data_IF_068915170546
#
_entry.id   IF_068915170546
#
_cell.length_a   1.000
_cell.length_b   1.000
_cell.length_c   1.000
_cell.angle_alpha   90.00
_cell.angle_beta   90.00
_cell.angle_gamma   90.00
#
_symmetry.space_group_name_H-M   'P 1'
#
loop_
_entity.id
_entity.type
_entity.pdbx_description
1 polymer ?
#
# COMPACT_ATOMS: atom_id res chain seq x y z
N UNK A 1 -1.21 -27.10 -6.15
CA UNK A 1 -1.31 -25.48 -5.70
C UNK A 1 0.00 -25.02 -6.54
N UNK A 2 -0.52 -23.36 -7.00
CA UNK A 2 0.62 -23.07 -8.38
C UNK A 2 1.03 -21.98 -6.73
N UNK A 3 2.22 -21.97 -6.88
CA UNK A 3 3.31 -20.98 -6.20
C UNK A 3 2.50 -19.29 -6.24
N UNK A 4 1.97 -19.03 -5.16
CA UNK A 4 1.84 -17.52 -5.05
C UNK A 4 3.21 -16.61 -5.62
N UNK A 5 3.00 -15.83 -6.06
CA UNK A 5 3.80 -14.38 -7.05
C UNK A 5 3.12 -13.10 -6.23
N UNK A 6 3.96 -12.33 -5.70
CA UNK A 6 4.03 -10.93 -5.70
C UNK A 6 5.35 -10.14 -5.99
N UNK A 7 5.29 -8.78 -5.99
CA UNK A 7 6.19 -7.96 -6.45
C UNK A 7 7.19 -7.37 -5.17
N UNK A 8 7.97 -7.36 -4.79
CA UNK A 8 8.81 -6.93 -3.48
C UNK A 8 9.90 -6.30 -3.80
N UNK A 9 10.54 -5.56 -3.19
CA UNK A 9 11.83 -5.34 -3.27
C UNK A 9 12.67 -6.07 -1.73
N UNK A 10 14.07 -6.42 -1.68
CA UNK A 10 14.40 -7.34 -0.76
C UNK A 10 15.89 -6.54 -0.62
N UNK A 11 16.24 -5.94 0.67
CA UNK A 11 16.97 -4.96 1.35
C UNK A 11 18.02 -5.39 2.21
N UNK A 12 19.28 -6.03 1.39
CA UNK A 12 20.24 -6.84 2.65
C UNK A 12 20.70 -5.84 4.24
N UNK A 13 20.18 -5.76 5.02
CA UNK A 13 20.31 -5.35 6.38
C UNK A 13 21.73 -5.13 6.41
N UNK A 14 22.58 -4.29 7.02
CA UNK A 14 24.16 -3.80 7.00
C UNK A 14 24.78 -4.91 8.31
N UNK A 15 24.02 -4.36 9.02
CA UNK A 15 24.18 -5.03 10.77
C UNK A 15 22.90 -5.63 11.93
N UNK A 16 22.65 -5.96 13.28
CA UNK A 16 21.91 -6.17 13.98
C UNK A 16 20.62 -4.91 14.52
N UNK A 17 20.73 -4.04 13.71
CA UNK A 17 20.10 -2.68 14.01
C UNK A 17 18.76 -3.21 13.45
N UNK A 18 17.67 -2.33 14.30
CA UNK A 18 15.93 -2.38 14.19
C UNK A 18 15.68 -2.61 12.58
N UNK A 19 14.95 -3.95 12.88
CA UNK A 19 14.00 -4.20 11.68
C UNK A 19 12.92 -3.06 11.39
N UNK A 20 12.93 -1.93 12.49
CA UNK A 20 11.71 -0.90 12.47
C UNK A 20 12.11 -0.16 11.18
N UNK A 21 10.81 -0.28 10.27
CA UNK A 21 10.63 0.94 9.56
C UNK A 21 9.85 1.79 9.76
N UNK A 22 10.83 2.81 9.56
CA UNK A 22 10.14 4.24 10.07
C UNK A 22 9.07 4.52 9.48
N UNK A 23 7.84 4.89 10.37
CA UNK A 23 6.42 5.29 10.15
C UNK A 23 6.37 5.97 8.56
N UNK A 24 5.46 5.71 7.83
CA UNK A 24 5.20 6.70 6.63
C UNK A 24 3.97 7.37 6.63
N UNK A 25 3.64 8.99 6.52
CA UNK A 25 2.30 9.28 6.36
C UNK A 25 2.11 9.67 4.89
N UNK A 26 0.74 9.24 4.18
CA UNK A 26 0.52 9.44 3.08
C UNK A 26 -0.41 10.93 3.15
N UNK A 27 0.39 11.69 2.66
CA UNK A 27 0.11 13.20 2.58
C UNK A 27 -1.07 13.29 1.18
N UNK A 28 -1.23 12.54 0.44
CA UNK A 28 -1.54 12.71 -0.29
C UNK A 28 -1.87 11.13 -1.49
N UNK A 29 -2.93 10.50 -1.99
CA UNK A 29 -2.87 9.68 -3.27
C UNK A 29 -2.89 10.60 -4.23
N UNK A 30 -2.40 10.38 -5.30
CA UNK A 30 -2.75 10.41 -6.54
C UNK A 30 -2.51 9.43 -7.69
N UNK A 31 -3.67 9.25 -8.38
CA UNK A 31 -3.53 8.12 -9.78
C UNK A 31 -2.72 8.60 -10.40
N UNK A 32 -2.04 7.67 -11.80
CA UNK A 32 -1.44 7.93 -11.85
C UNK A 32 -1.49 6.97 -13.75
N UNK A 33 -1.20 7.17 -14.55
CA UNK A 33 -1.17 6.30 -15.61
C UNK A 33 -0.60 5.07 -15.61
N UNK A 34 -1.09 3.60 -16.18
CA UNK A 34 -0.23 2.67 -16.28
C UNK A 34 0.87 3.01 -16.65
N UNK A 35 1.43 3.44 -17.78
CA UNK A 35 2.48 3.80 -18.96
C UNK A 35 3.26 4.75 -17.77
N UNK A 36 3.31 5.83 -16.85
CA UNK A 36 3.84 6.18 -16.17
C UNK A 36 4.47 5.49 -14.81
N UNK A 37 3.39 4.97 -14.59
CA UNK A 37 3.80 3.60 -13.39
C UNK A 37 4.80 2.50 -13.82
N UNK A 38 4.74 2.32 -14.93
CA UNK A 38 5.80 1.53 -15.39
C UNK A 38 7.05 2.10 -15.09
N UNK A 39 6.96 3.59 -16.29
CA UNK A 39 8.06 4.01 -16.23
C UNK A 39 8.94 3.98 -14.98
N UNK A 40 8.30 4.84 -13.91
CA UNK A 40 8.99 4.87 -13.03
C UNK A 40 10.01 3.28 -12.45
N UNK A 41 8.85 2.46 -12.56
CA UNK A 41 9.96 1.32 -12.26
C UNK A 41 11.26 0.39 -13.22
N UNK A 42 11.54 1.09 -14.18
CA UNK A 42 12.21 1.24 -15.14
C UNK A 42 13.56 2.43 -14.94
N UNK A 43 12.96 3.92 -14.63
CA UNK A 43 13.71 4.75 -14.86
C UNK A 43 13.40 5.67 -13.27
N UNK A 44 13.72 5.18 -12.34
CA UNK A 44 13.24 6.19 -11.01
C UNK A 44 13.67 7.13 -11.09
N UNK A 45 15.16 7.90 -11.61
CA UNK A 45 15.44 8.65 -11.67
C UNK A 45 14.61 9.88 -13.00
N UNK A 46 13.70 9.32 -13.70
CA UNK A 46 12.82 10.31 -14.46
C UNK A 46 12.17 11.12 -14.04
N UNK A 47 12.26 12.39 -14.00
CA UNK A 47 11.29 13.43 -13.25
C UNK A 47 9.71 13.47 -13.65
N UNK A 48 9.18 13.58 -12.11
CA UNK A 48 7.39 12.89 -12.77
C UNK A 48 6.69 14.46 -12.13
N UNK A 49 5.97 14.84 -13.27
CA UNK A 49 5.13 16.19 -12.91
C UNK A 49 4.38 15.81 -11.50
N UNK A 50 3.25 14.67 -11.20
CA UNK A 50 2.93 14.40 -9.98
C UNK A 50 4.16 14.74 -8.62
N UNK A 51 5.41 14.17 -8.87
CA UNK A 51 6.35 14.09 -7.76
C UNK A 51 6.78 15.99 -7.79
N UNK A 52 6.67 16.39 -8.92
CA UNK A 52 6.79 18.01 -9.09
C UNK A 52 5.89 18.83 -8.21
N UNK A 53 4.76 18.97 -8.64
CA UNK A 53 3.55 19.16 -7.93
C UNK A 53 3.57 19.29 -6.70
N UNK A 54 3.61 18.02 -6.25
CA UNK A 54 3.64 17.90 -4.40
C UNK A 54 4.90 17.96 -3.78
N UNK A 55 6.16 18.13 -4.02
CA UNK A 55 7.33 17.63 -3.40
C UNK A 55 7.84 18.76 -1.96
N UNK A 56 6.54 19.81 -2.66
CA UNK A 56 6.71 20.71 -0.94
C UNK A 56 5.66 19.74 0.22
N UNK A 57 5.02 18.73 0.09
CA UNK A 57 4.37 18.25 1.16
C UNK A 57 5.53 16.76 1.40
N UNK A 58 6.28 16.96 1.08
CA UNK A 58 7.05 15.68 1.42
C UNK A 58 7.89 16.68 1.92
N UNK A 59 8.31 15.27 3.05
CA UNK A 59 9.77 15.85 4.22
C UNK A 59 9.88 14.73 5.02
N UNK A 60 10.68 15.05 5.87
CA UNK A 60 10.92 13.62 7.22
C UNK A 60 11.24 14.70 8.25
N UNK A 61 10.50 14.64 9.41
CA UNK A 61 10.42 15.30 10.48
C UNK A 61 10.94 14.48 11.78
N UNK A 62 10.69 14.10 12.67
CA UNK A 62 11.79 13.52 13.82
C UNK A 62 10.70 12.04 14.47
N UNK A 63 9.28 12.01 13.85
CA UNK A 63 8.35 11.38 13.58
C UNK A 63 7.92 10.16 12.68
N UNK A 64 7.94 10.77 11.36
CA UNK A 64 7.85 9.98 10.21
C UNK A 64 8.36 10.77 9.14
N UNK A 65 8.42 9.85 8.28
CA UNK A 65 7.93 10.51 6.34
C UNK A 65 7.04 10.71 6.29
N UNK A 66 6.98 12.14 5.44
CA UNK A 66 5.64 12.83 4.80
C UNK A 66 6.02 12.25 3.16
N UNK A 67 5.09 11.26 3.07
CA UNK A 67 4.71 10.89 0.97
C UNK A 67 3.70 11.12 0.68
N UNK A 68 3.95 10.85 -0.80
CA UNK A 68 2.89 10.97 -1.94
C UNK A 68 2.26 9.41 -1.72
N UNK A 69 1.61 9.03 -1.87
CA UNK A 69 1.13 7.29 -2.95
C UNK A 69 0.88 7.78 -4.48
N UNK A 70 1.45 7.52 -5.36
CA UNK A 70 1.37 6.80 -6.53
C UNK A 70 0.48 5.66 -6.89
N UNK A 71 -0.75 5.91 -7.04
CA UNK A 71 -1.36 4.44 -7.21
C UNK A 71 -1.75 4.63 -9.26
N UNK A 72 -1.13 3.21 -9.31
CA UNK A 72 -1.70 2.94 -11.00
C UNK A 72 -3.01 2.77 -10.90
N UNK A 73 -3.56 3.40 -12.27
CA UNK A 73 -4.94 3.32 -12.91
C UNK A 73 -5.37 2.27 -13.31
N UNK A 74 -4.57 1.38 -13.76
CA UNK A 74 -4.63 -0.07 -14.50
C UNK A 74 -4.99 -1.01 -13.18
N UNK A 75 -3.64 -1.14 -12.10
CA UNK A 75 -3.42 -1.97 -11.26
C UNK A 75 -4.04 -2.07 -9.70
N UNK A 76 -4.05 -2.66 -8.87
CA UNK A 76 -3.89 -2.69 -7.72
C UNK A 76 -3.02 -1.21 -6.60
N UNK A 77 -1.56 -1.69 -7.46
CA UNK A 77 -0.12 -1.52 -6.70
C UNK A 77 -0.07 0.07 -6.55
N UNK A 78 0.48 0.40 -5.91
CA UNK A 78 1.27 1.87 -5.86
C UNK A 78 2.60 2.30 -5.38
N UNK A 79 3.60 3.07 -5.92
CA UNK A 79 4.47 3.92 -4.79
C UNK A 79 4.16 4.66 -3.99
N UNK A 80 5.34 4.50 -3.08
CA UNK A 80 4.82 5.36 -1.92
C UNK A 80 6.35 6.49 -2.27
N UNK A 81 6.13 7.61 -2.29
CA UNK A 81 7.60 8.20 -2.52
C UNK A 81 7.54 9.49 -1.17
N UNK A 82 8.73 9.93 -1.58
CA UNK A 82 9.61 10.93 -0.77
C UNK A 82 10.41 11.61 -1.63
N UNK A 83 10.25 12.57 -1.93
CA UNK A 83 11.30 13.07 -2.75
C UNK A 83 12.74 14.10 -2.33
N UNK A 84 12.32 14.50 -1.05
CA UNK A 84 13.62 15.32 -0.50
C UNK A 84 13.81 16.63 -1.27
N UNK A 85 12.47 16.97 -1.74
CA UNK A 85 12.50 18.53 -3.04
C UNK A 85 13.32 18.33 -4.24
N UNK A 86 13.26 16.99 -4.49
CA UNK A 86 13.56 17.09 -6.15
C UNK A 86 11.85 16.22 -6.90
N UNK A 87 12.24 16.42 -8.29
CA UNK A 87 11.34 16.64 -9.20
C UNK A 87 11.17 15.45 -9.17
N UNK A 88 11.80 13.70 -8.88
CA UNK A 88 11.83 12.48 -9.45
C UNK A 88 11.43 11.92 -8.07
N UNK A 89 11.20 10.64 -7.78
CA UNK A 89 11.06 9.50 -6.79
C UNK A 89 12.18 9.17 -6.01
N UNK A 90 13.13 10.24 -5.21
CA UNK A 90 14.63 9.58 -4.48
C UNK A 90 14.60 8.86 -4.23
N UNK A 91 13.37 8.83 -3.01
CA UNK A 91 12.94 7.43 -1.85
C UNK A 91 11.74 6.81 -2.23
N UNK A 92 11.89 5.97 -2.89
CA UNK A 92 10.22 4.99 -3.15
C UNK A 92 10.35 3.72 -2.57
N UNK A 93 8.92 3.71 -2.54
CA UNK A 93 8.56 1.92 -1.93
C UNK A 93 7.46 1.45 -2.90
N UNK A 94 8.02 0.07 -3.38
CA UNK A 94 6.88 -0.61 -4.33
C UNK A 94 5.87 -1.16 -3.01
N UNK A 95 4.66 -0.85 -3.18
CA UNK A 95 3.29 -1.18 -2.30
C UNK A 95 2.53 -2.34 -3.04
N UNK A 96 2.11 -3.60 -2.96
CA UNK A 96 1.62 -4.34 -3.53
C UNK A 96 0.29 -3.86 -2.95
N UNK A 97 -1.21 -3.86 -3.69
CA UNK A 97 -2.52 -3.97 -3.17
C UNK A 97 -2.61 -2.49 -2.77
N UNK A 98 -1.58 -1.34 -3.05
CA UNK A 98 -1.84 -0.30 -2.37
C UNK A 98 -3.35 0.66 -2.26
N UNK A 99 -4.13 -0.16 -3.68
CA UNK A 99 -5.34 0.72 -3.70
C UNK A 99 -6.63 0.15 -2.65
N UNK A 100 -5.98 -0.52 -1.98
CA UNK A 100 -7.02 -1.66 -0.56
C UNK A 100 -6.50 -0.78 0.24
N UNK A 101 -5.27 0.06 0.73
CA UNK A 101 -5.10 1.05 1.32
C UNK A 101 -5.41 2.17 1.26
N UNK A 102 -5.72 2.51 0.20
CA UNK A 102 -6.18 3.72 -0.13
C UNK A 102 -7.65 3.43 -0.02
N UNK A 103 -8.64 2.80 -0.14
CA UNK A 103 -9.86 2.24 -0.02
C UNK A 103 -10.28 2.23 1.44
N UNK A 104 -8.95 1.82 2.36
CA UNK A 104 -9.35 1.69 4.02
C UNK A 104 -9.19 3.09 4.63
N UNK A 105 -8.16 4.08 3.73
CA UNK A 105 -8.00 5.08 4.28
C UNK A 105 -9.55 6.15 3.80
N UNK A 106 -10.17 6.04 2.78
CA UNK A 106 -11.47 6.22 3.20
C UNK A 106 -12.60 5.95 3.79
N UNK A 107 -12.36 4.57 4.70
CA UNK A 107 -13.22 4.13 5.27
C UNK A 107 -13.54 4.16 6.16
N UNK A 108 -15.06 5.10 6.73
CA UNK A 108 -15.65 5.60 8.29
C UNK A 108 -15.23 4.46 9.42
N UNK A 109 -14.96 4.61 10.43
CA UNK A 109 -15.31 3.88 11.41
C UNK A 109 -16.60 2.61 12.13
N UNK A 110 -17.77 3.28 11.11
CA UNK A 110 -19.00 2.80 11.23
C UNK A 110 -18.84 1.50 10.21
N UNK A 111 -18.33 1.96 9.06
CA UNK A 111 -18.24 1.01 8.11
C UNK A 111 -17.13 -0.12 8.62
N UNK A 112 -16.08 0.23 9.35
CA UNK A 112 -14.83 -0.93 9.61
C UNK A 112 -15.71 -1.47 10.50
N UNK A 113 -16.67 -1.02 11.48
CA UNK A 113 -17.46 -1.81 12.68
C UNK A 113 -18.44 -2.72 12.00
N UNK A 114 -19.34 -2.67 10.44
CA UNK A 114 -20.12 -3.14 10.25
C UNK A 114 -19.81 -4.57 9.78
N UNK A 115 -18.42 -4.37 8.59
CA UNK A 115 -18.08 -4.99 7.89
C UNK A 115 -17.13 -5.90 9.19
N UNK A 116 -17.00 -5.59 10.09
CA UNK A 116 -16.38 -7.31 10.89
C UNK A 116 -17.66 -7.99 12.10
N UNK A 117 -18.86 -7.13 12.27
CA UNK A 117 -20.08 -8.13 12.15
C UNK A 117 -20.36 -8.30 11.10
N UNK A 118 -20.26 -8.58 9.68
CA UNK A 118 -20.49 -9.29 8.47
C UNK A 118 -19.68 -10.23 8.32
N UNK A 119 -18.76 -10.24 8.49
CA UNK A 119 -17.50 -10.95 8.67
C UNK A 119 -17.53 -12.57 10.04
N UNK A 120 -18.32 -12.07 11.21
CA UNK A 120 -18.18 -12.31 12.34
C UNK A 120 -19.32 -14.04 12.27
N UNK A 121 -20.56 -12.82 11.13
CA UNK A 121 -21.84 -13.61 10.77
C UNK A 121 -21.53 -14.46 9.83
N UNK A 122 -20.83 -14.36 9.06
CA UNK A 122 -20.06 -15.32 7.80
C UNK A 122 -19.72 -16.64 8.66
N UNK A 123 -18.70 -16.14 9.27
CA UNK A 123 -17.95 -17.12 9.55
C UNK A 123 -18.61 -18.64 10.61
N UNK A 124 -19.77 -17.71 11.51
CA UNK A 124 -20.90 -18.56 12.15
C UNK A 124 -21.81 -19.22 11.14
N UNK A 125 -22.14 -18.64 10.17
CA UNK A 125 -23.45 -19.88 9.02
C UNK A 125 -22.30 -20.72 8.74
N UNK A 126 -21.06 -20.81 8.06
CA UNK A 126 -20.05 -21.57 7.99
C UNK A 126 -19.93 -22.72 8.88
N UNK A 127 -19.73 -22.35 10.28
CA UNK A 127 -19.53 -23.81 11.01
C UNK A 127 -20.83 -24.18 11.58
N UNK A 128 -22.14 -23.50 11.43
CA UNK A 128 -23.48 -24.41 11.57
C UNK A 128 -23.42 -25.38 10.36
N UNK A 129 -23.51 -24.31 9.47
CA UNK A 129 -23.51 -25.39 7.78
C UNK A 129 -22.34 -26.99 8.17
N UNK A 130 -20.83 -26.67 8.42
CA UNK A 130 -20.55 -27.70 8.76
C UNK A 130 -20.98 -28.77 9.73
N UNK A 131 -21.29 -28.25 10.93
CA UNK A 131 -21.53 -28.81 12.10
C UNK A 131 -22.70 -30.15 11.48
N UNK A 132 -23.61 -29.71 10.79
CA UNK A 132 -24.75 -30.56 10.20
C UNK A 132 -24.19 -31.49 9.39
N UNK A 133 -23.34 -31.44 8.92
CA UNK A 133 -22.83 -32.27 8.15
C UNK A 133 -21.76 -33.49 8.52
N UNK A 134 -21.50 -33.76 9.90
CA UNK A 134 -20.60 -34.62 10.54
C UNK A 134 -21.83 -35.02 12.00
N UNK A 135 -23.04 -34.90 11.56
CA UNK A 135 -24.19 -35.34 12.38
C UNK A 135 -24.85 -36.58 11.35
N UNK A 136 -24.34 -36.81 10.30
CA UNK A 136 -25.36 -37.66 9.12
C UNK A 136 -23.91 -39.16 9.07
N UNK A 137 -22.67 -39.19 9.27
CA UNK A 137 -22.25 -40.04 8.77
C UNK A 137 -21.36 -41.19 10.21
#
# INVERSE_FOLDING_TARGET
MDNYKLYANLIRKPDSSDFNARPCVVEKWIPISHWSFEQIKQDPLHDLEAVKAYRDIMFCDNEANHCIMLLDDFGSDGILVESEGYDYPRYSCFVPNARTLYEDSLTTNAERELRGLIRKAADKALEEVFADNEAEI
#
